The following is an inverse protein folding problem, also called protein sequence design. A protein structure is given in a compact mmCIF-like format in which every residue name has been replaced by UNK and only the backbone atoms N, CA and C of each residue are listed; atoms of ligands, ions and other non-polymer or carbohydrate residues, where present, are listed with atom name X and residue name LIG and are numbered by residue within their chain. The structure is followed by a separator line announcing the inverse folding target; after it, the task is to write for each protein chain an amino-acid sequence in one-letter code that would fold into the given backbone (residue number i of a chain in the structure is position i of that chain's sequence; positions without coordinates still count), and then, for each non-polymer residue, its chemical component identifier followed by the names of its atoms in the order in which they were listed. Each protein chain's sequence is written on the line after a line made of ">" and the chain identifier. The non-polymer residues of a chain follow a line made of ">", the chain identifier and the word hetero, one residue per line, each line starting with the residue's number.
data_IF_594011190424
#
_entry.id   IF_594011190424
#
_cell.length_a   1.000
_cell.length_b   1.000
_cell.length_c   1.000
_cell.angle_alpha   90.00
_cell.angle_beta   90.00
_cell.angle_gamma   90.00
#
_symmetry.space_group_name_H-M   'P 1'
#
loop_
_entity.id
_entity.type
_entity.pdbx_description
1 polymer ?
#
# COMPACT_ATOMS: atom_id res chain seq x y z
N UNK A 1 -2.54 -6.34 8.74
CA UNK A 1 -1.35 -6.06 8.82
C UNK A 1 -0.69 -4.82 8.21
N UNK A 2 0.01 -3.87 8.60
CA UNK A 2 0.46 -2.71 8.04
C UNK A 2 1.12 -3.22 7.25
N UNK A 3 1.56 -3.47 5.32
CA UNK A 3 2.78 -3.55 4.95
C UNK A 3 3.80 -3.11 5.32
N UNK A 4 4.12 -1.64 5.95
CA UNK A 4 5.18 -1.14 6.06
C UNK A 4 4.87 -0.68 6.99
N UNK A 5 5.96 0.45 7.25
CA UNK A 5 5.88 2.05 8.56
C UNK A 5 6.93 2.80 7.82
N UNK A 6 7.19 3.93 7.99
CA UNK A 6 7.91 5.09 7.27
C UNK A 6 9.77 4.02 6.64
N UNK A 7 9.74 3.03 6.55
CA UNK A 7 10.83 1.92 6.04
C UNK A 7 10.38 1.02 4.89
N UNK A 8 11.35 0.49 3.88
CA UNK A 8 11.24 -0.35 2.68
C UNK A 8 11.25 -1.33 3.54
N UNK A 9 10.42 -2.63 3.34
CA UNK A 9 10.84 -3.96 3.65
C UNK A 9 11.44 -4.68 2.66
N UNK A 10 12.17 -5.85 2.93
CA UNK A 10 12.37 -6.56 1.47
C UNK A 10 11.26 -7.17 0.15
N UNK A 11 9.75 -6.58 0.94
CA UNK A 11 8.79 -6.93 -0.16
C UNK A 11 7.85 -6.12 -0.44
N UNK A 12 7.96 -4.82 0.13
CA UNK A 12 6.98 -3.90 -0.03
C UNK A 12 7.76 -2.26 0.11
N UNK A 13 7.69 -1.35 -0.91
CA UNK A 13 7.90 0.15 -0.75
C UNK A 13 7.09 0.72 0.26
N UNK A 14 7.59 1.73 1.02
CA UNK A 14 7.12 2.80 1.86
C UNK A 14 6.91 4.39 0.80
N UNK A 15 6.13 5.02 2.22
CA UNK A 15 5.58 6.12 1.40
C UNK A 15 6.74 6.89 1.16
N UNK A 16 7.59 7.26 1.62
CA UNK A 16 8.93 7.79 1.11
C UNK A 16 9.60 8.04 -0.32
N UNK A 17 9.13 6.79 -0.55
CA UNK A 17 9.13 6.87 -2.14
C UNK A 17 8.35 7.71 -3.01
N UNK A 18 7.32 7.76 -2.35
CA UNK A 18 6.82 9.37 -3.55
C UNK A 18 6.69 10.63 -3.15
N UNK A 19 7.98 10.66 -2.15
CA UNK A 19 8.34 11.85 -1.62
C UNK A 19 9.89 12.62 -2.84
N UNK A 20 9.89 11.27 -2.92
CA UNK A 20 11.72 11.11 -3.37
C UNK A 20 12.28 11.35 -2.33
N UNK A 21 12.73 10.92 -0.95
CA UNK A 21 13.49 10.89 -0.40
C UNK A 21 14.22 9.42 -0.23
N UNK A 22 13.84 8.68 -0.35
CA UNK A 22 13.86 7.11 -0.79
C UNK A 22 13.57 6.52 -2.30
N UNK A 23 15.03 6.05 -2.99
CA UNK A 23 14.30 5.13 -3.92
C UNK A 23 13.47 4.01 -4.03
N UNK A 24 12.87 3.78 -5.00
CA UNK A 24 12.14 2.99 -4.90
C UNK A 24 12.51 1.77 -5.32
N UNK A 25 12.81 0.60 -4.26
CA UNK A 25 13.26 -0.69 -4.11
C UNK A 25 12.09 -1.95 -5.30
N UNK A 26 11.35 -1.88 -5.17
CA UNK A 26 10.54 -2.65 -5.80
C UNK A 26 9.13 -2.52 -6.86
N UNK A 27 9.33 -1.17 -6.83
CA UNK A 27 8.04 -0.48 -7.63
C UNK A 27 7.12 -0.84 -7.06
N UNK A 28 6.90 -1.31 -5.61
CA UNK A 28 5.37 -1.33 -5.48
C UNK A 28 5.76 -2.46 -4.16
N UNK A 29 5.18 -3.79 -4.74
CA UNK A 29 5.59 -4.88 -4.11
C UNK A 29 7.07 -5.67 -4.81
N UNK A 30 7.43 -6.65 -3.97
CA UNK A 30 8.66 -7.59 -4.96
C UNK A 30 7.69 -8.83 -5.08
N UNK A 31 7.73 -10.01 -6.01
CA UNK A 31 7.79 -11.20 -6.31
C UNK A 31 7.21 -11.47 -5.02
N UNK A 32 8.00 -11.95 -3.96
CA UNK A 32 7.43 -12.31 -2.52
C UNK A 32 6.30 -11.32 -1.99
N UNK A 33 6.70 -10.61 -1.89
CA UNK A 33 4.98 -9.26 -1.20
C UNK A 33 3.84 -9.96 -2.20
N UNK A 34 4.51 -10.62 -3.31
CA UNK A 34 2.86 -10.98 -4.06
C UNK A 34 2.11 -11.86 -2.61
N UNK A 35 3.36 -13.07 -3.19
CA UNK A 35 2.83 -13.73 -2.07
C UNK A 35 2.19 -13.71 -0.39
N UNK A 36 3.09 -12.65 0.01
CA UNK A 36 2.72 -12.17 1.54
C UNK A 36 1.46 -11.76 1.05
N UNK A 37 0.68 -11.22 0.21
CA UNK A 37 -0.53 -10.67 0.24
C UNK A 37 -1.63 -11.03 -0.07
N UNK A 38 -1.15 -12.53 -0.91
CA UNK A 38 -2.02 -13.78 -1.56
C UNK A 38 -1.64 -14.55 0.13
N UNK A 39 -1.02 -15.37 0.71
CA UNK A 39 -1.28 -15.70 2.14
C UNK A 39 -1.98 -14.97 3.25
N UNK A 40 -1.67 -13.62 2.81
CA UNK A 40 -3.03 -12.99 4.16
C UNK A 40 -4.27 -13.40 3.94
N UNK A 41 -4.63 -12.97 2.20
CA UNK A 41 -6.04 -13.12 1.90
C UNK A 41 -6.75 -14.78 2.90
N UNK A 42 -5.45 -15.95 2.35
CA UNK A 42 -5.48 -17.19 2.16
C UNK A 42 -6.01 -17.41 4.01
N UNK A 43 -5.28 -17.04 4.58
CA UNK A 43 -5.50 -16.70 6.06
C UNK A 43 -6.46 -16.01 6.95
N UNK A 44 -7.33 -15.26 5.91
CA UNK A 44 -8.20 -14.00 6.85
C UNK A 44 -7.99 -12.75 7.03
N UNK A 45 -6.28 -13.09 6.72
CA UNK A 45 -5.86 -11.34 7.84
C UNK A 45 -5.88 -10.17 6.77
N UNK A 46 -6.29 -8.88 7.69
CA UNK A 46 -6.64 -7.83 6.93
C UNK A 46 -5.68 -7.21 6.11
N UNK A 47 -5.04 -6.47 5.22
CA UNK A 47 -4.23 -6.20 4.32
C UNK A 47 -4.36 -4.68 4.48
N UNK A 48 -3.44 -4.11 5.22
CA UNK A 48 -3.85 -2.63 5.56
C UNK A 48 -2.77 -1.67 4.81
N UNK A 49 -2.72 -0.80 3.95
CA UNK A 49 -2.37 0.02 3.11
C UNK A 49 -1.69 1.18 4.05
N UNK A 50 -2.01 1.49 4.79
CA UNK A 50 -1.06 3.08 5.57
C UNK A 50 0.41 2.29 5.77
N UNK A 51 0.92 3.86 5.02
CA UNK A 51 2.49 3.73 5.24
C UNK A 51 2.94 3.38 4.14
N UNK A 52 2.30 2.62 3.25
CA UNK A 52 2.87 2.12 1.72
C UNK A 52 2.89 3.61 1.26
N UNK A 53 3.83 2.83 0.08
CA UNK A 53 3.61 3.58 -1.35
C UNK A 53 2.76 4.23 -2.17
N UNK A 54 2.40 4.92 -3.09
CA UNK A 54 1.01 4.89 -4.13
C UNK A 54 0.96 3.76 -4.71
N UNK A 55 2.19 3.14 -5.57
CA UNK A 55 2.61 2.25 -6.42
C UNK A 55 2.19 0.59 -5.50
N UNK A 56 2.36 0.51 -4.48
CA UNK A 56 2.13 -0.08 -3.49
C UNK A 56 0.63 -0.24 -3.49
N UNK A 57 -0.04 0.88 -2.95
CA UNK A 57 -1.70 1.02 -3.09
C UNK A 57 -2.43 -0.13 -4.03
N UNK A 58 -1.86 0.48 -5.34
CA UNK A 58 -2.68 0.28 -6.59
C UNK A 58 -2.59 -1.18 -7.09
N UNK A 59 -1.17 -1.62 -6.74
CA UNK A 59 -1.18 -3.27 -6.92
C UNK A 59 -1.79 -4.28 -6.30
N UNK A 60 -1.84 -3.83 -5.03
CA UNK A 60 -2.14 -4.49 -3.58
C UNK A 60 -3.96 -4.52 -4.17
N UNK A 61 -4.38 -3.52 -4.43
CA UNK A 61 -5.64 -3.33 -4.47
C UNK A 61 -6.01 -4.02 -5.94
N UNK A 62 -5.00 -3.86 -7.12
CA UNK A 62 -5.17 -5.11 -8.12
C UNK A 62 -5.00 -6.64 -7.78
N UNK A 63 -4.32 -7.19 -7.08
CA UNK A 63 -4.32 -8.65 -6.94
C UNK A 63 -5.18 -8.85 -5.07
N UNK A 64 -5.52 -8.37 -4.31
CA UNK A 64 -6.04 -8.47 -3.07
C UNK A 64 -7.51 -9.48 -3.47
N UNK A 65 -7.33 -10.44 -3.23
CA UNK A 65 -8.52 -10.91 -3.44
C UNK A 65 -9.71 -10.92 -2.08
N UNK A 66 -9.58 -10.24 -1.57
CA UNK A 66 -9.81 -9.42 -0.34
C UNK A 66 -10.54 -8.57 -0.21
N UNK A 67 -11.12 -7.51 0.81
CA UNK A 67 -11.23 -6.07 1.64
C UNK A 67 -9.69 -5.97 1.43
N UNK A 68 -9.51 -4.99 1.62
CA UNK A 68 -8.26 -4.18 1.93
C UNK A 68 -8.63 -2.76 2.80
N UNK A 69 -7.72 -2.34 4.22
CA UNK A 69 -7.69 -0.82 4.98
C UNK A 69 -6.26 -0.18 4.40
N UNK A 70 -7.26 1.09 5.20
CA UNK A 70 -6.15 1.93 5.42
C UNK A 70 -6.67 2.27 6.82
N UNK A 71 -5.79 1.47 7.74
CA UNK A 71 -6.10 1.59 9.11
C UNK A 71 -6.17 3.25 10.09
N UNK A 72 -5.37 4.50 9.11
CA UNK A 72 -4.99 5.19 9.55
C UNK A 72 -4.37 6.15 8.37
N UNK A 73 -5.21 6.71 7.21
CA UNK A 73 -5.05 7.92 6.36
C UNK A 73 -6.00 8.71 6.15
N UNK A 74 -5.29 9.71 5.30
CA UNK A 74 -6.39 10.65 5.05
C UNK A 74 -6.38 11.05 3.80
N UNK A 75 -7.77 11.82 3.12
CA UNK A 75 -7.68 11.88 1.64
C UNK A 75 -6.78 12.98 1.28
N UNK A 76 -5.54 13.02 0.25
CA UNK A 76 -4.93 13.67 -0.27
C UNK A 76 -5.41 14.33 -0.99
N UNK A 77 -6.18 14.93 -1.09
CA UNK A 77 -7.30 16.11 -1.92
C UNK A 77 -7.66 17.14 -1.14
N UNK A 78 -7.39 16.88 0.12
CA UNK A 78 -7.50 17.77 1.35
C UNK A 78 -6.66 17.81 1.88
N UNK A 79 -5.39 17.14 2.17
CA UNK A 79 -4.03 17.92 2.65
C UNK A 79 -2.89 16.74 1.51
N UNK A 80 -2.09 17.61 1.20
CA UNK A 80 -1.51 16.94 -0.08
C UNK A 80 0.00 16.64 0.76
N UNK A 81 -0.26 15.12 1.29
CA UNK A 81 0.86 14.45 2.25
C UNK A 81 0.65 13.16 1.57
N UNK A 82 1.89 12.63 1.34
CA UNK A 82 2.34 11.28 1.12
C UNK A 82 1.69 10.27 1.99
N UNK A 83 1.16 10.56 2.67
CA UNK A 83 1.03 9.30 3.59
C UNK A 83 -1.01 9.15 3.23
N UNK A 84 -1.17 10.06 2.46
CA UNK A 84 -2.66 10.45 2.65
C UNK A 84 -3.11 10.00 1.25
N UNK A 85 -3.93 9.30 1.15
CA UNK A 85 -4.52 8.33 -0.51
C UNK A 85 -5.30 9.48 -1.26
N UNK A 86 -4.64 9.37 -2.61
CA UNK A 86 -5.23 9.76 -4.08
C UNK A 86 -6.26 9.64 -4.24
N UNK A 87 -7.16 10.25 -4.80
CA UNK A 87 -8.31 10.40 -5.16
C UNK A 87 -8.82 8.98 -6.46
N UNK A 88 -7.42 8.57 -7.25
CA UNK A 88 -7.66 7.58 -7.89
C UNK A 88 -7.41 6.42 -7.66
N UNK A 89 -6.51 6.16 -6.24
CA UNK A 89 -6.61 4.87 -4.77
C UNK A 89 -8.21 4.97 -4.29
N UNK A 90 -8.60 5.78 -3.87
CA UNK A 90 -9.65 6.04 -3.27
C UNK A 90 -11.20 5.56 -3.60
N UNK A 91 -10.95 5.75 -5.26
CA UNK A 91 -11.89 4.87 -5.88
C UNK A 91 -11.82 3.63 -6.34
N UNK A 92 -10.53 2.96 -6.14
CA UNK A 92 -9.97 1.75 -6.66
C UNK A 92 -10.72 1.08 -5.08
N UNK A 93 -10.52 1.70 -4.05
CA UNK A 93 -10.98 0.66 -2.78
C UNK A 93 -12.41 0.30 -2.88
N UNK A 94 -13.27 1.52 -3.61
CA UNK A 94 -15.05 0.84 -3.68
C UNK A 94 -15.11 -0.21 -4.52
N UNK A 95 -14.25 -0.50 -5.62
CA UNK A 95 -14.64 -1.40 -7.03
C UNK A 95 -14.28 -2.60 -6.53
#
# INVERSE_FOLDING_TARGET
>A
MTLTHSCNTPWADNWLVDTKDEEPVHHGLSAFGKTVVEEMNRLGMIVDLAHVSVDTMKLVLSISKAPVIFSHSSAFAICPHYRNVPDDVLRMVVS
#
